data_IF_123485439670
#
_entry.id   IF_123485439670
#
_cell.length_a   1.000
_cell.length_b   1.000
_cell.length_c   1.000
_cell.angle_alpha   90.00
_cell.angle_beta   90.00
_cell.angle_gamma   90.00
#
_symmetry.space_group_name_H-M   'P 1'
#
loop_
_entity.id
_entity.type
_entity.pdbx_description
1 polymer ?
#
# COMPACT_ATOMS: atom_id res chain seq x y z
N UNK A 1 25.05 1.99 -1.63
CA UNK A 1 24.70 2.47 -0.12
C UNK A 1 25.34 4.05 -0.49
N UNK A 2 24.12 4.80 -0.10
CA UNK A 2 24.72 6.26 -0.60
C UNK A 2 25.28 6.71 0.80
N UNK A 3 26.29 6.75 1.09
CA UNK A 3 27.16 7.69 2.28
C UNK A 3 25.63 8.14 3.08
N UNK A 4 25.51 7.88 4.48
CA UNK A 4 24.68 8.32 5.48
C UNK A 4 24.99 9.97 5.71
N UNK A 5 26.42 10.50 5.69
CA UNK A 5 27.00 11.64 5.79
C UNK A 5 27.19 12.44 4.82
N UNK A 6 26.37 13.51 4.70
CA UNK A 6 27.00 14.74 3.21
C UNK A 6 27.47 15.91 4.07
N UNK A 7 28.60 15.97 3.20
CA UNK A 7 29.53 17.33 3.08
C UNK A 7 28.50 18.70 2.78
N UNK A 8 28.68 20.01 3.59
CA UNK A 8 27.61 20.70 3.47
C UNK A 8 28.64 22.15 3.73
N UNK A 9 28.40 22.96 2.99
CA UNK A 9 29.69 24.37 3.40
C UNK A 9 29.20 25.09 4.46
N UNK A 10 29.26 25.26 5.51
CA UNK A 10 28.52 26.92 6.25
C UNK A 10 29.76 27.56 6.36
N UNK A 11 28.93 28.34 7.73
CA UNK A 11 29.84 29.63 7.82
C UNK A 11 30.82 28.87 8.25
N UNK A 12 31.05 28.37 8.78
CA UNK A 12 32.48 27.62 10.09
C UNK A 12 33.28 26.74 9.11
N UNK A 13 32.92 26.45 7.85
CA UNK A 13 33.81 25.44 6.94
C UNK A 13 32.64 24.19 6.69
N UNK A 14 33.68 23.32 6.02
CA UNK A 14 32.46 22.01 5.76
C UNK A 14 32.25 21.33 6.65
N UNK A 15 31.44 20.91 7.00
CA UNK A 15 30.54 20.10 7.89
C UNK A 15 29.31 18.44 7.63
N UNK A 16 29.64 17.67 8.05
CA UNK A 16 29.12 16.61 7.89
C UNK A 16 27.37 16.38 8.24
N UNK A 17 26.79 16.30 7.48
CA UNK A 17 25.01 16.29 7.89
C UNK A 17 24.23 14.61 7.83
N UNK A 18 23.52 14.33 8.03
CA UNK A 18 22.97 12.88 8.09
C UNK A 18 22.02 12.89 7.39
N UNK A 19 22.23 12.34 6.34
CA UNK A 19 21.41 12.20 5.12
C UNK A 19 20.75 11.00 4.65
N UNK A 20 19.82 10.19 5.31
CA UNK A 20 19.41 9.26 5.07
C UNK A 20 18.59 8.49 3.44
N UNK A 21 18.40 9.47 2.68
CA UNK A 21 17.57 9.12 1.40
C UNK A 21 18.50 10.38 0.49
N UNK A 22 18.48 11.42 0.21
CA UNK A 22 19.70 11.33 -0.76
C UNK A 22 20.04 13.08 -0.54
N UNK A 23 21.33 13.56 -0.48
CA UNK A 23 21.88 14.97 -0.34
C UNK A 23 21.42 16.00 -0.01
N UNK A 24 19.83 16.48 -0.73
CA UNK A 24 19.55 17.10 -0.66
C UNK A 24 18.22 16.98 0.71
N UNK A 25 17.89 15.89 1.58
CA UNK A 25 17.13 15.18 2.14
C UNK A 25 18.39 15.51 3.54
N UNK A 26 18.14 16.62 4.54
CA UNK A 26 18.75 16.71 6.10
C UNK A 26 17.93 15.73 7.15
N UNK A 27 18.24 15.09 7.48
CA UNK A 27 17.70 14.14 8.68
C UNK A 27 17.19 15.80 9.94
N UNK A 28 16.12 15.66 10.15
CA UNK A 28 16.41 16.17 11.58
C UNK A 28 16.17 15.68 12.55
N UNK A 29 16.78 16.67 13.98
CA UNK A 29 17.41 15.74 14.95
C UNK A 29 16.12 15.88 15.97
N UNK A 30 15.42 15.27 16.13
CA UNK A 30 14.17 14.89 16.87
C UNK A 30 14.93 14.71 18.52
N UNK A 31 16.17 14.60 18.55
CA UNK A 31 16.26 14.58 20.05
C UNK A 31 16.78 16.19 20.47
N UNK A 32 16.14 17.18 19.84
CA UNK A 32 15.92 18.59 20.04
C UNK A 32 14.73 19.01 20.81
N UNK A 33 14.64 19.31 21.48
CA UNK A 33 13.31 19.19 22.01
C UNK A 33 12.22 20.98 21.43
N UNK A 34 13.35 21.66 21.37
CA UNK A 34 12.79 22.74 20.32
C UNK A 34 12.39 22.37 18.83
N UNK A 35 13.28 21.39 18.32
CA UNK A 35 12.44 21.16 16.89
C UNK A 35 11.12 20.47 17.36
N UNK A 36 10.90 19.78 18.09
CA UNK A 36 9.11 18.74 18.35
C UNK A 36 8.60 19.76 18.32
N UNK A 37 8.92 21.09 19.26
CA UNK A 37 7.92 22.53 19.11
C UNK A 37 7.30 22.82 17.52
N UNK A 38 8.74 23.18 16.92
CA UNK A 38 8.27 23.30 15.69
C UNK A 38 7.67 22.45 14.80
N UNK A 39 8.12 21.44 15.18
CA UNK A 39 6.87 19.93 14.40
C UNK A 39 5.77 19.80 14.63
N UNK A 40 5.02 20.20 15.82
CA UNK A 40 3.85 20.69 16.48
C UNK A 40 3.28 22.13 15.99
N UNK A 41 3.56 23.42 15.81
CA UNK A 41 3.58 23.99 15.10
C UNK A 41 3.07 23.88 13.69
N UNK A 42 4.13 22.92 13.09
CA UNK A 42 3.96 23.06 11.75
C UNK A 42 2.52 21.64 11.63
N UNK A 43 2.42 20.96 12.07
CA UNK A 43 1.19 20.15 12.53
C UNK A 43 -0.02 20.92 12.35
N UNK A 44 0.17 21.34 13.46
CA UNK A 44 -0.84 22.36 13.76
C UNK A 44 -1.52 23.47 12.62
N UNK A 45 -0.24 24.09 11.86
CA UNK A 45 -0.75 24.95 10.69
C UNK A 45 -0.92 23.86 9.56
N UNK A 46 -0.84 22.82 8.97
CA UNK A 46 -1.46 22.05 8.14
C UNK A 46 -3.58 21.81 8.71
N UNK A 47 -3.40 21.43 10.26
CA UNK A 47 -4.58 21.45 10.61
C UNK A 47 -5.67 22.91 10.59
N UNK A 48 -4.98 23.88 10.82
CA UNK A 48 -5.54 24.69 10.17
C UNK A 48 -6.18 25.33 8.96
N UNK A 49 -5.15 24.76 8.46
CA UNK A 49 -5.05 24.81 6.46
C UNK A 49 -6.16 23.92 6.43
N UNK A 50 -6.84 23.18 6.77
CA UNK A 50 -8.19 22.08 7.16
C UNK A 50 -7.53 20.66 6.46
N UNK A 51 -6.22 20.24 7.20
CA UNK A 51 -6.03 18.92 6.72
C UNK A 51 -6.96 17.87 7.59
N UNK A 52 -7.61 16.88 7.05
CA UNK A 52 -8.10 15.87 8.03
C UNK A 52 -7.22 14.73 7.99
N UNK A 53 -6.25 14.59 7.67
CA UNK A 53 -5.61 12.96 7.67
C UNK A 53 -3.76 13.96 7.30
N UNK A 54 -2.65 13.36 8.11
CA UNK A 54 -1.72 13.46 8.13
C UNK A 54 -0.77 12.44 8.12
N UNK A 55 -0.03 12.01 6.76
CA UNK A 55 0.79 11.27 6.74
C UNK A 55 2.07 11.34 7.16
N UNK A 56 2.42 10.38 7.97
CA UNK A 56 3.93 10.44 8.74
C UNK A 56 4.82 10.04 8.08
N UNK A 57 5.65 10.88 6.77
CA UNK A 57 6.71 10.19 5.90
C UNK A 57 8.19 9.68 6.62
N UNK A 58 8.21 8.48 6.43
CA UNK A 58 9.60 7.96 6.57
C UNK A 58 10.18 7.86 7.87
N UNK A 59 8.84 7.81 9.26
CA UNK A 59 8.68 7.84 10.70
C UNK A 59 9.92 6.91 10.94
N UNK A 60 10.11 5.77 10.83
CA UNK A 60 10.91 5.17 11.17
C UNK A 60 12.39 5.49 11.81
N UNK A 61 13.00 6.29 10.63
CA UNK A 61 14.44 6.85 10.47
C UNK A 61 14.19 8.27 11.84
N UNK A 62 13.40 8.88 12.45
CA UNK A 62 13.27 9.85 13.10
C UNK A 62 14.05 9.92 14.48
N UNK A 63 14.47 8.57 14.77
CA UNK A 63 15.65 8.81 15.92
C UNK A 63 16.70 8.26 15.52
N UNK A 64 17.90 8.93 16.13
CA UNK A 64 19.44 8.04 15.66
C UNK A 64 20.23 8.03 17.20
N UNK A 65 20.57 6.91 17.30
CA UNK A 65 21.40 5.99 18.38
C UNK A 65 22.54 5.66 17.95
N UNK A 66 23.64 6.43 18.13
CA UNK A 66 25.11 5.42 17.96
C UNK A 66 25.31 3.48 18.74
N UNK A 67 25.45 3.24 17.93
CA UNK A 67 25.62 1.56 18.02
C UNK A 67 24.05 1.18 17.23
N UNK A 68 23.10 1.45 17.26
CA UNK A 68 21.80 1.10 16.58
C UNK A 68 21.72 0.97 15.22
N UNK A 69 20.63 0.61 14.76
CA UNK A 69 20.34 0.56 13.24
C UNK A 69 19.70 1.64 13.05
N UNK A 70 19.25 2.97 14.27
CA UNK A 70 18.25 4.00 13.89
C UNK A 70 17.02 3.94 13.41
N UNK A 71 16.70 2.54 13.27
CA UNK A 71 15.31 1.90 12.59
C UNK A 71 14.63 1.66 13.59
N UNK A 72 13.24 2.41 13.51
CA UNK A 72 12.03 1.97 14.50
C UNK A 72 12.61 1.81 16.13
N UNK A 73 13.53 2.86 16.33
CA UNK A 73 13.57 2.75 17.99
C UNK A 73 12.75 3.60 19.15
N UNK A 74 12.58 2.82 20.27
CA UNK A 74 11.09 3.31 21.13
C UNK A 74 10.90 4.43 21.12
N UNK A 75 11.97 5.85 20.81
CA UNK A 75 11.43 7.25 21.15
C UNK A 75 11.00 7.63 19.34
N UNK A 76 11.03 6.63 18.64
CA UNK A 76 10.12 7.21 17.48
C UNK A 76 8.82 6.89 17.69
N UNK A 77 8.34 6.02 18.64
CA UNK A 77 6.78 5.64 19.08
C UNK A 77 6.65 6.83 19.75
N UNK A 78 7.51 7.11 20.80
CA UNK A 78 7.06 8.36 21.60
C UNK A 78 6.96 9.85 21.03
N UNK A 79 7.43 9.78 20.21
CA UNK A 79 7.42 11.10 19.24
C UNK A 79 5.80 11.08 18.41
N UNK A 80 5.87 9.92 18.22
CA UNK A 80 4.28 9.72 17.20
C UNK A 80 2.74 10.18 18.52
N UNK A 81 3.15 9.15 19.74
CA UNK A 81 2.30 9.54 20.44
C UNK A 81 2.36 10.67 21.15
N UNK A 82 3.55 11.50 21.02
CA UNK A 82 3.36 12.75 21.63
C UNK A 82 2.53 13.79 20.63
N UNK A 83 2.60 13.42 19.38
CA UNK A 83 2.17 14.45 18.20
C UNK A 83 0.27 13.84 18.28
N UNK A 84 0.23 12.46 18.44
CA UNK A 84 -1.06 11.99 18.67
C UNK A 84 -2.07 12.50 20.03
N UNK A 85 -1.51 12.77 20.98
CA UNK A 85 -2.22 13.35 22.34
C UNK A 85 -2.10 15.32 21.88
N UNK A 86 -1.18 15.70 21.12
CA UNK A 86 -1.23 16.88 20.29
C UNK A 86 -2.80 17.15 20.35
N UNK A 87 -2.88 16.40 18.95
CA UNK A 87 -4.09 16.61 17.74
C UNK A 87 -5.20 15.75 18.91
N UNK A 88 -5.20 15.17 19.22
CA UNK A 88 -6.62 14.48 20.36
C UNK A 88 -7.26 16.12 20.87
N UNK A 89 -6.15 16.51 21.77
CA UNK A 89 -7.11 17.76 22.52
C UNK A 89 -7.41 19.17 21.27
N UNK A 90 -6.52 18.83 20.67
CA UNK A 90 -6.94 20.72 19.87
C UNK A 90 -7.55 20.08 18.42
N UNK A 91 -7.44 18.93 17.85
CA UNK A 91 -8.12 18.71 16.75
C UNK A 91 -8.67 17.18 16.22
N UNK A 92 -9.23 16.90 17.85
CA UNK A 92 -9.33 15.27 17.68
C UNK A 92 -10.04 14.40 16.24
N UNK A 93 -10.89 15.15 15.64
CA UNK A 93 -11.27 14.74 14.20
C UNK A 93 -9.86 14.32 12.74
N UNK A 94 -8.43 14.87 13.03
CA UNK A 94 -7.47 14.88 12.44
C UNK A 94 -7.08 13.32 12.96
N UNK A 95 -6.62 12.42 11.73
CA UNK A 95 -6.10 11.41 11.80
C UNK A 95 -4.86 11.21 11.38
N UNK A 96 -3.74 10.54 11.82
CA UNK A 96 -2.40 10.11 11.86
C UNK A 96 -2.94 8.79 10.99
N UNK A 97 -1.41 8.71 9.68
CA UNK A 97 -1.34 7.62 8.86
C UNK A 97 0.22 7.54 8.95
N UNK A 98 0.59 6.48 9.29
CA UNK A 98 1.77 6.23 9.01
C UNK A 98 2.57 5.20 8.24
N UNK A 99 3.55 5.59 7.56
CA UNK A 99 4.02 5.11 6.46
C UNK A 99 5.36 4.06 7.04
N UNK A 100 5.59 2.80 6.66
CA UNK A 100 6.76 2.13 6.69
C UNK A 100 6.51 1.41 6.16
N UNK A 101 7.22 0.57 4.86
CA UNK A 101 7.88 -0.09 3.55
C UNK A 101 8.38 -0.94 4.22
N UNK A 102 8.48 -1.86 5.70
CA UNK A 102 9.25 -2.95 6.41
C UNK A 102 8.31 -4.23 6.76
N UNK A 103 8.73 -4.92 7.34
CA UNK A 103 8.13 -6.26 7.29
C UNK A 103 6.65 -6.46 8.37
N UNK A 104 5.69 -6.78 8.01
CA UNK A 104 4.34 -7.06 8.52
C UNK A 104 4.21 -6.89 10.17
N UNK A 105 5.03 -7.55 10.90
CA UNK A 105 4.93 -7.32 12.45
C UNK A 105 5.35 -5.63 12.76
N UNK A 106 6.73 -5.57 12.12
CA UNK A 106 7.46 -3.96 12.28
C UNK A 106 5.94 -2.76 12.23
N UNK A 107 5.32 -3.25 10.89
CA UNK A 107 4.61 -1.80 9.95
C UNK A 107 3.55 -1.61 11.48
N UNK A 108 2.68 -2.61 11.80
CA UNK A 108 1.52 -2.71 12.93
C UNK A 108 2.11 -2.11 14.29
N UNK A 109 3.00 -2.41 14.34
CA UNK A 109 3.73 -1.77 15.88
C UNK A 109 3.35 -0.22 16.15
N UNK A 110 3.13 0.50 14.72
CA UNK A 110 2.90 2.08 15.04
C UNK A 110 1.21 2.27 15.14
N UNK A 111 0.49 1.38 15.58
CA UNK A 111 -0.65 1.82 16.07
C UNK A 111 -1.00 1.92 17.73
N UNK A 112 0.73 1.48 18.19
CA UNK A 112 0.96 1.82 19.62
C UNK A 112 -0.56 0.55 20.73
N UNK A 113 -0.73 1.37 21.76
CA UNK A 113 -1.63 0.17 22.24
C UNK A 113 -3.01 0.01 21.63
N UNK A 114 -3.22 0.98 20.90
CA UNK A 114 -4.87 0.66 19.44
C UNK A 114 -4.92 2.30 20.21
N UNK A 115 -4.80 3.17 21.18
CA UNK A 115 -5.14 4.49 21.25
C UNK A 115 -4.38 5.76 21.40
N UNK A 116 -3.30 4.96 21.39
CA UNK A 116 -2.04 6.35 21.75
C UNK A 116 -1.44 6.83 20.66
N UNK A 117 -1.10 5.68 19.78
CA UNK A 117 -0.69 6.38 18.02
C UNK A 117 -1.12 6.36 17.09
N UNK A 118 -0.86 5.93 16.11
CA UNK A 118 -1.49 6.57 14.46
C UNK A 118 -2.57 5.96 14.36
N UNK A 119 -3.99 6.32 13.67
CA UNK A 119 -5.16 5.58 13.94
C UNK A 119 -5.01 4.33 12.69
N UNK A 120 -4.72 5.10 11.40
CA UNK A 120 -3.87 4.23 10.59
C UNK A 120 -2.42 3.53 10.14
N UNK A 121 -2.39 2.86 9.64
CA UNK A 121 -1.07 2.52 9.05
C UNK A 121 -0.93 1.63 7.76
N UNK A 122 -0.16 2.27 6.60
CA UNK A 122 -0.25 1.81 5.32
C UNK A 122 -0.26 0.22 5.11
N UNK A 123 -0.74 -0.08 4.69
CA UNK A 123 -0.57 -2.10 4.58
C UNK A 123 0.22 -2.13 3.50
N UNK A 124 1.18 -2.64 3.21
CA UNK A 124 2.35 -2.31 2.16
C UNK A 124 2.40 -4.07 1.80
N UNK A 125 2.11 -4.78 3.20
CA UNK A 125 2.40 -6.15 2.16
C UNK A 125 1.08 -6.74 1.39
N UNK A 126 -0.07 -6.00 1.38
CA UNK A 126 -1.26 -6.20 0.60
C UNK A 126 -0.86 -6.06 -1.39
N UNK A 127 -0.04 -5.27 -2.06
CA UNK A 127 -0.11 -4.89 -3.03
C UNK A 127 1.04 -6.15 -3.28
N UNK A 128 2.54 -6.37 -2.96
CA UNK A 128 2.89 -7.69 -3.56
C UNK A 128 2.76 -8.97 -2.92
N UNK A 129 2.24 -9.51 -2.34
CA UNK A 129 1.07 -10.24 -2.04
C UNK A 129 -0.08 -10.36 -2.80
N UNK A 130 -0.51 -9.73 -3.14
CA UNK A 130 -1.66 -9.63 -4.47
C UNK A 130 -1.04 -9.80 -5.62
N UNK A 131 0.07 -9.08 -5.80
CA UNK A 131 0.53 -9.62 -7.43
C UNK A 131 1.45 -11.51 -7.18
N UNK A 132 1.98 -11.81 -5.99
CA UNK A 132 2.15 -13.08 -6.23
C UNK A 132 1.17 -14.03 -6.69
N UNK A 133 -0.23 -13.85 -5.89
CA UNK A 133 -1.06 -14.59 -5.92
C UNK A 133 -1.64 -14.53 -7.13
N UNK A 134 -1.82 -13.70 -7.83
CA UNK A 134 -1.72 -13.45 -9.30
C UNK A 134 -1.11 -14.31 -10.22
N UNK A 135 -0.10 -13.89 -10.17
CA UNK A 135 1.63 -14.41 -10.54
C UNK A 135 1.54 -15.93 -10.40
N UNK A 136 0.72 -16.31 -9.57
CA UNK A 136 1.49 -17.42 -9.30
C UNK A 136 -0.09 -19.09 -9.37
N UNK A 137 -0.76 -18.04 -9.50
CA UNK A 137 -2.50 -18.57 -9.88
C UNK A 137 -2.87 -19.42 -8.28
N UNK A 138 -2.18 -19.00 -6.99
CA UNK A 138 -2.41 -19.25 -5.60
C UNK A 138 -2.72 -18.18 -4.58
N UNK A 139 -3.97 -18.28 -4.20
CA UNK A 139 -3.89 -17.32 -3.43
C UNK A 139 -3.54 -18.04 -2.22
N UNK A 140 -3.14 -18.81 -1.78
CA UNK A 140 -2.45 -19.53 -0.31
C UNK A 140 -1.98 -18.68 0.65
N UNK A 141 -1.00 -17.89 -0.01
CA UNK A 141 -0.18 -16.80 1.22
C UNK A 141 -0.88 -15.97 1.38
N UNK A 142 -1.72 -15.39 0.02
CA UNK A 142 -2.76 -14.10 0.62
C UNK A 142 -3.69 -14.26 1.78
N UNK A 143 -4.34 -15.47 1.44
CA UNK A 143 -5.34 -15.99 2.44
C UNK A 143 -4.57 -16.30 3.88
N UNK A 144 -3.36 -16.44 3.78
CA UNK A 144 -2.84 -16.67 5.47
C UNK A 144 -2.32 -15.55 6.06
N UNK A 145 -1.98 -14.80 5.09
CA UNK A 145 -1.63 -13.56 5.68
C UNK A 145 -2.66 -12.75 6.06
N UNK A 146 -3.78 -12.84 5.64
CA UNK A 146 -5.24 -11.74 5.73
C UNK A 146 -5.86 -11.97 6.91
N UNK A 147 -5.79 -13.45 7.17
CA UNK A 147 -5.86 -13.92 8.68
C UNK A 147 -5.55 -13.76 9.88
N UNK A 148 -4.18 -12.91 10.04
CA UNK A 148 -3.41 -12.82 10.34
C UNK A 148 -3.70 -10.71 11.07
N UNK A 149 -4.45 -10.11 10.32
CA UNK A 149 -5.27 -9.09 10.22
C UNK A 149 -5.98 -8.84 11.11
N UNK A 150 -5.81 -7.92 12.01
CA UNK A 150 -6.40 -7.67 13.35
C UNK A 150 -5.86 -5.79 13.72
N UNK A 151 -7.02 -4.95 13.45
CA UNK A 151 -6.78 -3.73 14.55
C UNK A 151 -6.89 -4.05 15.85
N UNK A 152 -5.60 -3.53 16.29
CA UNK A 152 -6.02 -3.51 17.63
C UNK A 152 -6.81 -2.55 18.75
N UNK A 153 -8.00 -1.74 17.93
CA UNK A 153 -8.98 -1.23 18.52
C UNK A 153 -9.60 -1.20 17.23
N UNK A 154 -11.10 -0.35 18.06
CA UNK A 154 -12.32 0.31 17.46
C UNK A 154 -12.00 1.59 16.40
N UNK A 155 -10.69 2.54 16.96
CA UNK A 155 -10.09 3.68 16.26
C UNK A 155 -8.90 3.50 15.29
N UNK A 156 -8.40 2.05 15.22
CA UNK A 156 -7.96 1.53 14.23
C UNK A 156 -8.36 0.98 13.15
N UNK A 157 -7.93 1.64 11.81
CA UNK A 157 -7.60 0.11 10.98
C UNK A 157 -6.77 0.99 9.59
N UNK A 158 -5.69 -0.42 8.81
CA UNK A 158 -5.64 -0.25 7.74
C UNK A 158 -5.99 0.88 6.54
N UNK A 159 -4.81 1.72 5.88
CA UNK A 159 -4.91 2.47 4.81
C UNK A 159 -4.55 0.72 4.19
N UNK A 160 -5.35 0.86 3.05
CA UNK A 160 -4.80 -0.32 2.19
C UNK A 160 -4.48 0.56 0.86
N UNK A 161 -3.77 -0.22 -0.02
CA UNK A 161 -3.53 0.24 -1.43
C UNK A 161 -3.24 -0.76 -2.16
N UNK A 162 -2.62 -0.40 -3.15
CA UNK A 162 -2.67 -1.57 -4.54
C UNK A 162 -1.32 -0.78 -5.47
N UNK A 163 -1.09 0.22 -5.44
CA UNK A 163 -0.31 1.22 -5.88
C UNK A 163 0.19 2.27 -5.18
N UNK A 164 0.93 2.98 -5.36
CA UNK A 164 1.61 4.29 -4.95
C UNK A 164 2.38 5.07 -5.66
N UNK A 165 3.23 6.22 -5.23
CA UNK A 165 3.35 7.03 -6.08
C UNK A 165 5.21 6.23 -6.27
N UNK A 166 5.60 5.47 -5.26
CA UNK A 166 7.17 4.80 -5.17
C UNK A 166 6.58 3.42 -6.17
N UNK A 167 7.31 2.76 -6.08
CA UNK A 167 7.68 1.04 -5.91
C UNK A 167 6.58 -0.08 -5.53
N UNK A 168 6.92 -0.96 -5.92
CA UNK A 168 6.00 -1.83 -5.21
C UNK A 168 6.68 -2.69 -3.80
N UNK A 169 6.91 -2.41 -2.78
CA UNK A 169 7.80 -2.70 -1.70
C UNK A 169 7.58 -4.31 -1.56
N UNK A 170 8.76 -4.77 -1.13
CA UNK A 170 9.39 -6.36 -1.01
C UNK A 170 9.68 -6.45 0.26
N UNK A 171 10.32 -5.54 1.39
CA UNK A 171 10.18 -6.11 2.04
C UNK A 171 9.34 -6.59 3.00
N UNK A 172 7.82 -5.86 3.05
CA UNK A 172 6.55 -7.15 3.45
C UNK A 172 6.29 -7.98 3.29
N UNK A 173 6.86 -8.66 2.47
CA UNK A 173 7.33 -10.29 2.05
C UNK A 173 8.23 -11.14 3.24
N UNK A 174 9.40 -10.27 3.72
CA UNK A 174 10.20 -11.15 4.35
C UNK A 174 9.31 -11.73 5.57
N UNK A 175 9.38 -13.12 5.71
CA UNK A 175 8.72 -13.61 7.03
C UNK A 175 7.77 -14.43 6.40
N UNK A 176 7.30 -14.19 5.20
CA UNK A 176 5.85 -14.77 4.56
C UNK A 176 6.20 -15.25 3.39
N UNK A 177 6.91 -14.81 2.22
CA UNK A 177 7.21 -15.36 1.25
C UNK A 177 8.44 -16.06 1.17
N UNK A 178 9.19 -17.57 0.73
CA UNK A 178 10.46 -17.66 0.00
C UNK A 178 11.07 -16.51 -0.59
N UNK A 179 12.58 -16.74 -0.21
CA UNK A 179 13.03 -15.26 -1.41
C UNK A 179 13.37 -15.56 -2.65
N UNK A 180 13.48 -17.28 -2.90
CA UNK A 180 12.96 -17.56 -4.47
C UNK A 180 11.50 -16.74 -4.87
N UNK A 181 10.49 -17.09 -4.24
CA UNK A 181 8.97 -16.63 -4.36
C UNK A 181 9.03 -14.51 -4.92
N UNK A 182 10.10 -14.08 -4.13
CA UNK A 182 10.18 -12.69 -4.14
C UNK A 182 10.89 -12.37 -5.68
N UNK A 183 12.33 -13.38 -5.73
CA UNK A 183 12.99 -13.05 -6.81
C UNK A 183 12.33 -13.00 -8.27
N UNK A 184 11.56 -14.33 -8.54
CA UNK A 184 10.25 -14.46 -9.19
C UNK A 184 9.43 -13.24 -9.49
N UNK A 185 9.30 -12.47 -8.70
CA UNK A 185 8.41 -11.18 -8.61
C UNK A 185 9.05 -10.12 -9.37
N UNK A 186 10.61 -10.26 -9.10
CA UNK A 186 11.62 -9.28 -9.46
C UNK A 186 11.87 -9.47 -10.86
N UNK A 187 12.02 -10.38 -11.40
CA UNK A 187 12.00 -11.29 -12.38
C UNK A 187 11.09 -10.71 -13.63
N UNK A 188 9.43 -11.37 -13.18
CA UNK A 188 8.46 -10.79 -13.59
C UNK A 188 8.28 -9.45 -14.07
N UNK A 189 8.60 -8.31 -13.08
CA UNK A 189 8.16 -7.27 -13.16
C UNK A 189 9.44 -6.78 -14.26
N UNK A 190 10.64 -6.96 -14.42
CA UNK A 190 11.64 -6.45 -15.68
C UNK A 190 11.28 -7.38 -16.61
N UNK A 191 10.34 -8.64 -16.63
CA UNK A 191 10.15 -9.08 -18.48
C UNK A 191 9.06 -8.46 -18.72
N UNK A 192 7.76 -7.65 -17.93
CA UNK A 192 6.87 -6.84 -18.20
C UNK A 192 7.41 -5.62 -18.09
N UNK A 193 8.64 -5.39 -18.51
CA UNK A 193 8.99 -3.93 -18.34
C UNK A 193 9.19 -2.73 -17.34
N UNK A 194 9.02 -3.24 -16.31
CA UNK A 194 9.31 -2.37 -14.95
C UNK A 194 11.10 -2.63 -14.91
N UNK A 195 11.35 -1.65 -13.69
CA UNK A 195 12.53 -1.98 -13.60
C UNK A 195 12.95 -2.28 -11.55
N UNK A 196 14.17 -2.85 -11.21
CA UNK A 196 14.18 -3.36 -9.58
C UNK A 196 15.12 -2.25 -9.26
N UNK A 197 15.18 -1.81 -7.77
CA UNK A 197 15.90 -1.35 -7.22
C UNK A 197 16.29 -2.74 -6.18
N UNK A 198 17.48 -2.49 -5.84
CA UNK A 198 18.09 -3.55 -4.77
C UNK A 198 19.04 -3.10 -4.01
N UNK A 199 18.96 -3.82 -2.65
CA UNK A 199 19.85 -3.20 -1.86
C UNK A 199 20.74 -4.07 -1.36
N UNK A 200 22.30 -3.56 -0.89
CA UNK A 200 23.65 -4.51 -0.99
C UNK A 200 23.32 -5.12 0.37
N UNK A 201 23.65 -6.59 0.75
CA UNK A 201 23.92 -7.02 1.84
C UNK A 201 25.29 -6.80 2.20
N UNK A 202 26.31 -7.30 3.55
CA UNK A 202 26.94 -7.10 3.80
C UNK A 202 27.92 -8.37 3.47
N UNK A 203 27.31 -9.45 2.55
CA UNK A 203 28.09 -10.48 2.45
C UNK A 203 28.25 -10.35 0.88
N UNK A 204 27.73 -9.26 0.00
CA UNK A 204 28.10 -8.61 -0.99
C UNK A 204 26.92 -9.43 -2.20
N UNK A 205 25.95 -9.87 -1.54
CA UNK A 205 25.34 -10.49 -2.39
C UNK A 205 23.92 -8.77 -2.21
N UNK A 206 23.07 -9.25 -3.71
CA UNK A 206 21.96 -8.05 -3.30
C UNK A 206 20.29 -8.98 -3.23
N UNK A 207 19.94 -8.08 -2.64
CA UNK A 207 18.35 -8.41 -2.45
C UNK A 207 17.41 -7.36 -3.04
N UNK A 208 16.49 -8.02 -4.09
CA UNK A 208 15.27 -6.87 -4.62
C UNK A 208 14.36 -6.20 -3.67
N UNK A 209 14.53 -5.07 -3.30
CA UNK A 209 13.51 -4.50 -2.86
C UNK A 209 12.14 -3.88 -3.31
N UNK A 210 12.25 -3.60 -3.83
CA UNK A 210 11.30 -2.11 -4.51
C UNK A 210 11.31 -2.61 -6.23
N UNK A 211 10.09 -2.68 -6.54
CA UNK A 211 9.25 -2.65 -8.03
C UNK A 211 9.14 -1.59 -8.88
N UNK A 212 9.85 -0.82 -9.58
CA UNK A 212 9.36 -0.35 -10.25
C UNK A 212 8.31 -0.15 -11.57
N UNK A 213 7.36 -0.41 -11.43
CA UNK A 213 6.47 -0.91 -12.64
C UNK A 213 5.12 -0.16 -11.88
N UNK A 214 3.86 -0.20 -12.93
CA UNK A 214 2.80 -0.15 -13.21
C UNK A 214 2.11 -1.12 -12.88
N UNK A 215 1.12 -0.90 -11.68
CA UNK A 215 0.28 -2.53 -11.18
C UNK A 215 -0.27 -3.23 -12.28
N UNK A 216 -0.85 -2.73 -13.56
CA UNK A 216 -1.48 -3.13 -14.16
C UNK A 216 -0.84 -3.91 -15.36
N UNK A 217 0.77 -3.08 -15.54
CA UNK A 217 1.66 -4.03 -16.10
C UNK A 217 2.35 -5.54 -15.48
N UNK A 218 2.50 -5.09 -14.16
CA UNK A 218 3.00 -5.99 -13.05
C UNK A 218 1.83 -7.24 -13.21
N UNK A 219 0.79 -7.11 -13.30
CA UNK A 219 -0.67 -8.04 -13.69
C UNK A 219 -0.43 -8.91 -14.39
N UNK A 220 -0.16 -8.05 -15.86
CA UNK A 220 -0.78 -7.97 -17.44
C UNK A 220 1.01 -8.25 -18.00
N UNK A 221 1.43 -9.22 -18.61
CA UNK A 221 2.39 -8.97 -19.57
C UNK A 221 2.36 -8.18 -20.98
N UNK A 222 2.60 -7.24 -20.74
CA UNK A 222 2.19 -6.35 -22.13
C UNK A 222 2.79 -6.78 -23.23
N UNK A 223 3.23 -8.22 -23.93
CA UNK A 223 4.01 -8.41 -24.91
C UNK A 223 2.86 -9.64 -25.09
N UNK A 224 2.06 -10.21 -23.88
CA UNK A 224 1.30 -11.55 -24.19
C UNK A 224 0.23 -11.34 -25.02
N UNK A 225 0.18 -12.73 -25.88
CA UNK A 225 -0.79 -12.77 -26.64
C UNK A 225 -1.95 -12.62 -26.08
N UNK A 226 -2.71 -11.83 -25.23
CA UNK A 226 -4.02 -11.77 -24.40
C UNK A 226 -4.92 -11.22 -24.81
N UNK A 227 -6.26 -11.24 -24.69
CA UNK A 227 -7.66 -9.99 -24.82
C UNK A 227 -7.14 -9.12 -23.62
N UNK A 228 -7.55 -8.26 -24.22
CA UNK A 228 -7.69 -6.98 -23.77
C UNK A 228 -8.73 -7.35 -22.17
N UNK A 229 -9.82 -7.91 -22.75
CA UNK A 229 -10.71 -8.46 -21.65
C UNK A 229 -10.76 -8.74 -20.80
N UNK A 230 -9.25 -10.13 -20.77
CA UNK A 230 -8.68 -10.75 -19.53
C UNK A 230 -7.68 -10.03 -18.79
N UNK A 231 -7.42 -9.36 -19.26
CA UNK A 231 -5.99 -8.37 -18.74
C UNK A 231 -7.20 -7.41 -17.79
N UNK A 232 -8.12 -6.62 -18.40
CA UNK A 232 -8.88 -6.28 -17.38
C UNK A 232 -9.84 -6.77 -16.17
N UNK A 233 -10.33 -7.97 -16.77
CA UNK A 233 -11.01 -8.71 -15.79
C UNK A 233 -9.53 -8.81 -14.16
N UNK A 234 -8.37 -9.65 -15.04
CA UNK A 234 -7.14 -9.74 -13.61
C UNK A 234 -7.34 -8.85 -12.83
N UNK A 235 -6.90 -6.96 -13.70
CA UNK A 235 -7.06 -5.95 -12.85
C UNK A 235 -7.74 -5.48 -11.90
N UNK A 236 -8.87 -5.33 -12.45
CA UNK A 236 -10.20 -5.26 -11.68
C UNK A 236 -10.41 -6.19 -10.62
N UNK A 237 -10.16 -7.40 -11.20
CA UNK A 237 -10.14 -8.46 -9.64
C UNK A 237 -9.10 -8.38 -8.53
N UNK A 238 -7.87 -7.56 -8.85
CA UNK A 238 -7.21 -7.28 -7.77
C UNK A 238 -7.23 -5.75 -7.22
N UNK A 239 -8.43 -5.00 -7.91
CA UNK A 239 -8.72 -3.95 -7.45
C UNK A 239 -10.31 -4.39 -6.43
N UNK A 240 -10.70 -5.08 -6.60
CA UNK A 240 -12.01 -5.41 -6.14
C UNK A 240 -11.23 -6.07 -4.68
N UNK A 241 -10.36 -6.71 -4.58
CA UNK A 241 -9.60 -7.27 -3.26
C UNK A 241 -9.44 -5.99 -2.35
N UNK A 242 -8.67 -4.83 -2.49
CA UNK A 242 -8.42 -3.61 -2.22
C UNK A 242 -9.99 -3.08 -2.19
N UNK A 243 -11.01 -2.81 -2.44
CA UNK A 243 -11.84 -2.03 -2.37
C UNK A 243 -12.97 -3.41 -1.18
N UNK A 244 -12.98 -4.18 -1.14
CA UNK A 244 -13.55 -5.37 -0.23
C UNK A 244 -13.12 -5.46 0.90
N UNK A 245 -11.27 -5.25 1.30
CA UNK A 245 -10.95 -5.61 2.62
C UNK A 245 -11.70 -4.56 3.56
N UNK A 246 -11.56 -5.11 4.68
CA UNK A 246 -11.65 -4.36 5.87
C UNK A 246 -10.10 -2.84 6.24
N UNK A 247 -10.68 -1.90 6.20
CA UNK A 247 -9.61 -0.93 6.60
C UNK A 247 -10.58 0.37 5.26
N UNK A 248 -9.10 1.85 5.27
CA UNK A 248 -9.76 2.36 3.81
C UNK A 248 -8.54 2.25 2.39
N UNK A 249 -9.49 2.18 1.53
CA UNK A 249 -8.83 1.78 -0.17
C UNK A 249 -8.28 3.53 -0.20
N UNK A 250 -6.88 3.44 -0.60
CA UNK A 250 -6.30 4.10 -1.09
C UNK A 250 -6.00 3.80 -2.60
N UNK A 251 -6.85 4.68 -3.65
CA UNK A 251 -6.93 4.46 -5.25
C UNK A 251 -5.66 4.94 -5.67
N UNK A 252 -4.76 4.74 -5.98
CA UNK A 252 -3.74 5.83 -6.88
C UNK A 252 -4.52 6.02 -8.40
N UNK A 253 -3.79 7.33 -8.64
CA UNK A 253 -4.98 7.95 -10.06
C UNK A 253 -4.28 6.90 -10.95
N UNK A 254 -3.22 6.59 -11.14
CA UNK A 254 -2.54 5.53 -12.41
C UNK A 254 -3.76 4.16 -12.05
N UNK A 255 -4.01 3.60 -10.87
CA UNK A 255 -5.27 2.42 -11.41
C UNK A 255 -6.49 2.55 -11.53
N UNK A 256 -6.73 4.02 -11.33
CA UNK A 256 -8.21 4.49 -11.74
C UNK A 256 -8.36 4.53 -13.20
N UNK A 257 -7.39 5.27 -13.85
CA UNK A 257 -6.90 4.71 -15.23
C UNK A 257 -6.65 3.78 -15.85
N UNK A 258 -6.11 2.55 -15.57
CA UNK A 258 -5.59 1.30 -15.75
C UNK A 258 -4.27 1.87 -16.96
N UNK A 259 -3.49 2.51 -16.13
CA UNK A 259 -2.23 3.11 -17.20
C UNK A 259 -1.32 2.14 -17.28
N UNK A 260 -0.32 1.71 -18.48
CA UNK A 260 0.59 1.70 -18.61
C UNK A 260 1.93 1.77 -18.28
N UNK A 261 2.95 1.00 -18.27
CA UNK A 261 4.72 1.37 -18.01
C UNK A 261 4.43 2.84 -18.98
N UNK A 262 5.27 4.06 -18.21
CA UNK A 262 6.00 5.40 -18.77
C UNK A 262 7.23 5.26 -19.34
N UNK A 263 8.03 4.53 -19.60
CA UNK A 263 9.19 4.24 -19.53
C UNK A 263 9.87 5.52 -20.78
N UNK A 264 9.47 6.00 -21.44
CA UNK A 264 10.14 7.48 -21.70
C UNK A 264 10.14 8.60 -20.74
N UNK A 265 8.91 8.68 -19.55
CA UNK A 265 9.52 8.92 -18.53
C UNK A 265 11.05 8.72 -17.60
N UNK A 266 10.91 7.81 -17.20
CA UNK A 266 12.17 6.96 -16.95
C UNK A 266 13.40 7.15 -17.57
N UNK A 267 13.37 7.18 -18.88
CA UNK A 267 15.00 7.85 -19.84
C UNK A 267 14.60 9.30 -19.92
N UNK A 268 13.85 9.89 -19.78
CA UNK A 268 13.75 11.68 -19.55
C UNK A 268 15.02 12.08 -17.97
N UNK A 269 14.57 11.33 -16.95
CA UNK A 269 14.76 11.78 -15.89
C UNK A 269 15.52 10.70 -15.11
N UNK A 270 16.12 9.95 -15.18
CA UNK A 270 16.88 8.54 -14.97
C UNK A 270 16.33 8.27 -13.57
N UNK A 271 15.21 8.46 -13.22
CA UNK A 271 14.41 8.00 -11.90
C UNK A 271 13.20 6.93 -12.54
N UNK A 272 13.86 5.01 -11.65
CA UNK A 272 13.19 4.37 -11.61
C UNK A 272 11.18 4.40 -11.57
N UNK A 273 11.30 5.76 -10.32
CA UNK A 273 9.94 5.69 -9.89
C UNK A 273 9.33 6.45 -11.16
N UNK A 274 9.50 6.59 -12.00
CA UNK A 274 9.01 8.03 -12.91
C UNK A 274 7.57 7.00 -13.83
N UNK A 275 8.42 5.61 -14.07
CA UNK A 275 7.61 4.85 -14.96
C UNK A 275 6.18 4.57 -14.34
N UNK A 276 5.70 4.77 -13.23
CA UNK A 276 3.92 5.06 -12.61
C UNK A 276 3.76 6.77 -12.27
N UNK A 277 4.32 7.58 -12.89
CA UNK A 277 4.30 8.84 -12.40
C UNK A 277 3.69 10.09 -13.65
N UNK A 278 3.35 8.98 -14.69
CA UNK A 278 2.80 9.74 -15.93
C UNK A 278 1.88 11.05 -15.39
N UNK A 279 2.41 12.15 -16.45
CA UNK A 279 1.40 13.28 -16.34
C UNK A 279 0.16 13.07 -17.42
N UNK A 280 -0.93 13.40 -17.07
CA UNK A 280 -1.91 13.30 -18.16
C UNK A 280 -2.10 15.05 -18.85
N UNK A 281 -1.99 14.80 -20.14
CA UNK A 281 -2.88 15.70 -21.05
C UNK A 281 -4.73 15.54 -20.48
N UNK A 282 -5.27 16.70 -20.25
CA UNK A 282 -6.52 16.55 -19.92
C UNK A 282 -7.62 16.02 -20.62
N UNK A 283 -7.21 16.68 -22.40
CA UNK A 283 -8.17 16.17 -23.75
C UNK A 283 -7.96 15.16 -23.92
N UNK A 284 -6.48 14.36 -23.83
CA UNK A 284 -6.49 13.20 -24.34
C UNK A 284 -6.92 12.02 -23.15
N UNK A 285 -6.83 12.60 -22.09
CA UNK A 285 -7.54 11.33 -21.23
C UNK A 285 -8.67 11.23 -21.12
N UNK A 286 -9.46 12.71 -21.35
CA UNK A 286 -11.17 12.65 -21.72
C UNK A 286 -11.20 12.01 -22.79
N UNK A 287 -10.59 11.96 -23.99
CA UNK A 287 -10.62 11.47 -25.19
C UNK A 287 -10.69 9.86 -25.47
N UNK A 288 -9.68 9.41 -24.64
CA UNK A 288 -9.41 8.03 -24.05
C UNK A 288 -10.33 7.32 -23.08
N UNK A 289 -11.11 8.08 -22.09
CA UNK A 289 -12.19 7.62 -21.29
C UNK A 289 -13.94 7.75 -22.30
N UNK A 290 -13.68 8.08 -23.70
CA UNK A 290 -14.98 8.28 -24.09
C UNK A 290 -15.25 7.25 -25.07
N UNK A 291 -14.13 6.58 -25.58
CA UNK A 291 -13.71 5.23 -26.12
C UNK A 291 -13.96 4.15 -25.39
N UNK A 292 -14.90 3.05 -25.88
CA UNK A 292 -15.57 2.08 -24.90
C UNK A 292 -14.38 1.14 -25.78
N UNK A 293 -13.45 1.23 -26.52
CA UNK A 293 -12.34 0.39 -27.12
C UNK A 293 -11.23 0.21 -25.92
N UNK A 294 -10.41 1.55 -25.44
CA UNK A 294 -9.68 2.25 -24.47
C UNK A 294 -9.65 0.94 -23.56
N UNK A 295 -8.53 0.75 -22.96
CA UNK A 295 -8.46 0.49 -21.33
C UNK A 295 -8.77 0.99 -20.45
N UNK A 296 -8.58 2.61 -20.55
CA UNK A 296 -8.54 3.27 -19.49
C UNK A 296 -9.99 3.57 -19.61
N UNK A 297 -11.09 3.42 -20.74
CA UNK A 297 -12.56 3.59 -20.79
C UNK A 297 -12.93 2.40 -19.50
N UNK A 298 -12.64 1.12 -20.18
CA UNK A 298 -12.76 -0.30 -19.59
C UNK A 298 -12.86 -0.63 -18.08
N UNK A 299 -11.51 -0.14 -17.62
CA UNK A 299 -11.25 -0.22 -16.00
C UNK A 299 -11.65 1.71 -15.58
N UNK A 300 -11.81 2.41 -15.86
CA UNK A 300 -12.54 3.64 -15.39
C UNK A 300 -13.87 2.98 -14.54
N UNK A 301 -14.81 2.97 -15.87
CA UNK A 301 -16.00 2.56 -15.51
C UNK A 301 -16.68 1.16 -14.86
N UNK A 302 -15.77 0.21 -14.70
CA UNK A 302 -15.80 -0.88 -13.76
C UNK A 302 -15.41 -0.66 -12.37
N UNK A 303 -14.00 0.19 -12.45
CA UNK A 303 -13.99 0.72 -11.22
C UNK A 303 -14.58 1.88 -10.56
N UNK A 304 -15.84 2.63 -11.27
CA UNK A 304 -16.72 3.54 -10.45
C UNK A 304 -17.41 2.88 -10.17
N UNK A 305 -18.34 1.96 -10.54
CA UNK A 305 -19.05 0.79 -10.47
C UNK A 305 -18.36 0.19 -8.72
N UNK A 306 -17.39 -0.61 -8.68
CA UNK A 306 -17.03 -1.02 -7.36
C UNK A 306 -17.10 0.30 -6.47
N UNK A 307 -16.42 1.42 -6.74
CA UNK A 307 -16.69 2.89 -5.93
C UNK A 307 -17.46 2.76 -4.97
N UNK A 308 -18.56 3.11 -6.29
CA UNK A 308 -20.32 2.87 -5.92
C UNK A 308 -20.83 2.23 -4.76
N UNK A 309 -20.89 0.83 -4.98
CA UNK A 309 -20.68 -0.24 -4.55
C UNK A 309 -20.27 -0.51 -3.14
N UNK A 310 -19.12 -0.27 -3.16
CA UNK A 310 -18.96 -0.13 -1.81
C UNK A 310 -18.89 1.06 -0.73
N UNK A 311 -19.39 2.16 -1.40
CA UNK A 311 -19.52 3.56 -1.04
C UNK A 311 -21.51 3.46 -0.44
N UNK A 312 -21.95 2.58 -0.72
CA UNK A 312 -23.23 2.16 -0.95
C UNK A 312 -23.72 1.03 0.15
N UNK A 313 -23.12 0.76 0.53
CA UNK A 313 -22.89 -1.05 1.58
C UNK A 313 -21.76 -0.62 2.56
N UNK A 314 -22.99 -1.16 3.48
CA UNK A 314 -22.66 -0.99 5.35
C UNK A 314 -21.42 -1.83 5.83
N UNK A 315 -21.63 -2.80 5.23
CA UNK A 315 -20.63 -4.09 4.68
C UNK A 315 -19.18 -3.46 5.25
N UNK A 316 -19.25 -2.80 3.70
CA UNK A 316 -17.37 -2.44 3.69
C UNK A 316 -17.01 -1.32 4.42
N UNK A 317 -17.99 -0.73 5.58
CA UNK A 317 -17.28 0.14 6.67
C UNK A 317 -15.61 -0.32 7.18
N UNK A 318 -14.99 0.87 7.42
CA UNK A 318 -13.44 0.37 7.59
C UNK A 318 -13.67 -0.23 8.99
N UNK A 319 -14.35 -0.22 9.94
CA UNK A 319 -14.46 -1.27 11.45
C UNK A 319 -15.48 -2.21 11.02
N UNK A 320 -16.15 -2.15 10.07
CA UNK A 320 -16.96 -3.67 9.82
C UNK A 320 -15.81 -5.09 9.24
N UNK A 321 -16.18 -5.69 10.43
CA UNK A 321 -15.05 -7.37 10.60
C UNK A 321 -14.79 -7.90 9.08
N UNK A 322 -14.13 -8.86 8.79
CA UNK A 322 -13.86 -9.42 8.00
C UNK A 322 -13.32 -10.76 8.54
N UNK A 323 -14.24 -11.71 7.95
CA UNK A 323 -13.69 -13.86 8.43
C UNK A 323 -13.81 -14.18 6.98
N UNK A 324 -12.02 -14.71 6.94
CA UNK A 324 -11.38 -15.34 6.19
C UNK A 324 -12.31 -16.82 5.78
N UNK A 325 -12.54 -16.96 4.40
CA UNK A 325 -13.37 -18.08 3.98
C UNK A 325 -12.08 -18.90 3.61
N UNK A 326 -12.17 -20.36 3.82
CA UNK A 326 -10.85 -21.31 3.17
C UNK A 326 -11.62 -22.03 1.76
N UNK A 327 -11.83 -21.56 0.53
CA UNK A 327 -12.73 -22.11 -0.56
C UNK A 327 -11.86 -23.06 -1.05
N UNK A 328 -10.91 -22.75 -1.92
CA UNK A 328 -9.90 -23.21 -2.68
C UNK A 328 -8.70 -22.00 -2.76
N UNK A 329 -7.48 -22.79 -3.29
CA UNK A 329 -5.72 -22.11 -3.83
C UNK A 329 -6.43 -21.34 -4.45
N UNK A 330 -6.88 -21.31 -5.59
CA UNK A 330 -7.74 -20.45 -6.73
C UNK A 330 -8.38 -19.04 -6.39
N UNK A 331 -8.91 -19.19 -4.96
CA UNK A 331 -9.78 -17.56 -4.49
C UNK A 331 -8.84 -17.28 -3.25
N UNK A 332 -9.04 -15.84 -3.35
CA UNK A 332 -8.83 -15.28 -2.17
C UNK A 332 -10.90 -14.88 -1.85
N UNK A 333 -11.02 -15.08 -0.39
CA UNK A 333 -12.52 -15.45 -0.28
C UNK A 333 -12.61 -15.15 1.34
N UNK A 334 -14.17 -13.77 1.76
CA UNK A 334 -13.80 -13.78 3.07
C UNK A 334 -15.57 -12.98 2.76
N UNK A 335 -15.95 -13.16 4.33
CA UNK A 335 -16.80 -12.65 4.66
C UNK A 335 -17.08 -10.92 5.31
N UNK A 336 -17.36 -9.95 4.78
CA UNK A 336 -17.36 -8.59 5.20
C UNK A 336 -19.11 -8.72 6.29
N UNK A 337 -18.83 -7.84 7.13
CA UNK A 337 -19.65 -8.07 8.46
C UNK A 337 -19.88 -6.39 8.83
N UNK A 338 -21.11 -5.75 8.64
CA UNK A 338 -21.47 -5.01 9.07
C UNK A 338 -20.81 -4.09 10.85
N UNK A 339 -20.82 -3.42 11.39
CA UNK A 339 -20.13 -2.77 12.60
C UNK A 339 -21.81 -3.30 13.71
N UNK A 340 -22.86 -3.01 13.00
CA UNK A 340 -24.08 -3.28 13.58
C UNK A 340 -24.42 -4.70 13.69
N UNK A 341 -23.33 -5.51 13.27
CA UNK A 341 -23.69 -6.98 12.22
C UNK A 341 -24.91 -7.40 11.83
N UNK A 342 -25.71 -6.44 11.20
CA UNK A 342 -27.25 -6.45 10.18
C UNK A 342 -27.32 -6.88 8.85
N UNK A 343 -25.67 -6.77 8.26
CA UNK A 343 -25.50 -7.22 7.11
C UNK A 343 -24.35 -8.11 6.88
N UNK A 344 -24.39 -9.04 5.96
CA UNK A 344 -23.09 -9.76 5.77
C UNK A 344 -23.21 -10.12 4.17
N UNK A 345 -21.84 -9.77 3.12
CA UNK A 345 -21.56 -9.90 2.01
C UNK A 345 -20.26 -11.41 1.82
N UNK A 346 -20.57 -11.88 1.21
CA UNK A 346 -19.39 -12.97 0.87
C UNK A 346 -18.71 -12.32 -0.41
N UNK A 347 -17.44 -11.98 -0.32
CA UNK A 347 -16.26 -11.90 -1.33
C UNK A 347 -15.74 -12.55 -1.57
N UNK A 348 -15.31 -13.13 -3.08
CA UNK A 348 -14.97 -14.10 -3.79
C UNK A 348 -14.10 -13.48 -4.73
N UNK A 349 -12.86 -13.63 -4.90
CA UNK A 349 -11.82 -13.54 -5.90
C UNK A 349 -11.06 -14.20 -6.41
N UNK A 350 -11.48 -14.47 -7.91
CA UNK A 350 -10.56 -16.07 -8.35
C UNK A 350 -9.09 -15.49 -9.27
N UNK A 351 -8.13 -15.37 -8.54
CA UNK A 351 -6.50 -15.14 -8.80
C UNK A 351 -6.09 -15.81 -9.88
N UNK A 352 -6.85 -17.14 -10.42
CA UNK A 352 -6.33 -17.97 -11.74
C UNK A 352 -6.96 -17.04 -13.15
N UNK A 353 -7.02 -17.61 -14.33
CA UNK A 353 -7.31 -17.38 -15.41
C UNK A 353 -8.16 -18.16 -16.32
N UNK A 354 -8.62 -19.66 -15.27
CA UNK A 354 -9.64 -20.38 -15.33
C UNK A 354 -10.81 -20.54 -15.18
N UNK A 355 -12.12 -20.76 -14.92
CA UNK A 355 -13.40 -20.70 -14.17
C UNK A 355 -12.80 -21.72 -13.45
N UNK A 356 -13.63 -21.86 -12.04
CA UNK A 356 -13.37 -22.27 -10.53
C UNK A 356 -15.52 -22.26 -10.26
N UNK A 357 -15.23 -23.91 -9.53
CA UNK A 357 -16.28 -24.24 -9.23
C UNK A 357 -15.91 -24.61 -7.79
N UNK A 358 -16.46 -24.12 -6.84
CA UNK A 358 -17.00 -24.20 -5.66
C UNK A 358 -17.76 -23.94 -4.77
N UNK A 359 -18.07 -24.83 -4.35
CA UNK A 359 -19.45 -25.48 -3.02
C UNK A 359 -18.74 -24.64 -1.68
N UNK A 360 -20.42 -23.58 -1.58
CA UNK A 360 -20.23 -22.85 -0.20
C UNK A 360 -21.45 -23.00 0.60
N UNK A 361 -21.17 -23.41 1.98
CA UNK A 361 -22.47 -23.41 2.87
C UNK A 361 -22.88 -21.99 3.58
N UNK A 362 -23.85 -21.26 2.82
CA UNK A 362 -24.59 -20.32 2.84
C UNK A 362 -25.05 -20.34 4.57
N UNK A 363 -25.11 -21.22 5.19
CA UNK A 363 -26.00 -20.69 6.68
C UNK A 363 -24.61 -21.07 7.41
N UNK A 364 -24.04 -21.40 7.38
CA UNK A 364 -22.30 -21.79 7.80
C UNK A 364 -21.89 -20.61 8.36
N UNK A 365 -22.17 -19.86 6.89
CA UNK A 365 -21.57 -18.03 7.23
C UNK A 365 -22.18 -17.23 7.43
N UNK A 366 -23.33 -17.59 8.10
CA UNK A 366 -24.71 -16.37 8.26
C UNK A 366 -25.19 -15.85 7.46
N UNK A 367 -25.12 -16.37 6.09
CA UNK A 367 -25.95 -15.69 4.96
C UNK A 367 -27.18 -16.08 4.73
N UNK A 368 -27.95 -15.51 5.18
CA UNK A 368 -29.49 -15.63 4.44
C UNK A 368 -29.85 -15.72 3.08
N UNK A 369 -29.86 -16.48 2.54
CA UNK A 369 -29.47 -16.99 1.12
C UNK A 369 -30.96 -15.92 0.25
N UNK A 370 -30.59 -15.24 -0.64
CA UNK A 370 -31.31 -15.32 -1.72
C UNK A 370 -30.93 -16.04 -3.29
N UNK A 371 -31.24 -17.19 -3.02
CA UNK A 371 -31.07 -18.11 -4.05
C UNK A 371 -29.66 -18.65 -3.97
N UNK A 372 -29.56 -20.24 -4.93
CA UNK A 372 -28.21 -20.44 -5.73
C UNK A 372 -27.62 -19.37 -6.25
N UNK A 373 -26.35 -19.11 -6.26
CA UNK A 373 -25.35 -18.25 -7.39
C UNK A 373 -25.22 -19.40 -8.41
#
# INVERSE_FOLDING_TARGET
THPLLTPVETSDGVEYVWTTFSADQIDLNYASPALLLEIFDTLLFYVEQGAQLIRLDAIGFMWKEIGTTCLHLPQVHELIKAMRALLDEVAPDVLLVTETNVPHRENISYFGDGYDEAQMVYNFTLPPLTLHAFATQDATALTDWAETLAAPSDQTTFFNFMASHDGIGLRPLEGILAPDAVAALAERAQRHGGFVNYRNNPDGSQTPYELNIVYFDALNAPAADEPVALQVDRFMASQAILLSMAGVPGVYVHSLFGSRNWREGVSETKQNRTINRRKFARADLEAELLDPSSIRHRVFHRYRRLIVARTGERTFHPQGAMQVVRLSPALFSYVRVAPDESIRVLCLHNVTDSEQVVTVDLEALGLRGAGPL
#
